data_IF_914870589711
#
_entry.id   IF_914870589711
#
_cell.length_a   1.000
_cell.length_b   1.000
_cell.length_c   1.000
_cell.angle_alpha   90.00
_cell.angle_beta   90.00
_cell.angle_gamma   90.00
#
_symmetry.space_group_name_H-M   'P 1'
#
loop_
_entity.id
_entity.type
_entity.pdbx_description
1 polymer ?
#
# COMPACT_ATOMS: atom_id res chain seq x y z
N UNK A 1 -1.03 21.47 -3.34
CA UNK A 1 -1.18 20.29 -3.20
C UNK A 1 -0.93 19.69 -4.64
N UNK A 2 0.09 19.29 -5.00
CA UNK A 2 1.09 18.83 -6.29
C UNK A 2 0.13 17.53 -6.55
N UNK A 3 -0.75 17.19 -7.27
CA UNK A 3 -1.63 16.20 -8.06
C UNK A 3 -0.12 15.53 -8.90
N UNK A 4 0.40 14.85 -8.66
CA UNK A 4 1.54 14.26 -9.48
C UNK A 4 0.86 13.68 -10.93
N UNK A 5 1.46 14.55 -11.91
CA UNK A 5 0.79 14.28 -13.30
C UNK A 5 1.51 12.90 -14.25
N UNK A 6 0.38 12.63 -14.22
CA UNK A 6 0.60 10.73 -15.09
C UNK A 6 0.72 10.36 -16.14
N UNK A 7 2.13 11.47 -17.14
CA UNK A 7 2.18 11.03 -17.74
C UNK A 7 3.68 9.98 -17.76
N UNK A 8 4.02 10.29 -17.08
CA UNK A 8 6.13 9.69 -17.36
C UNK A 8 6.21 8.35 -17.29
N UNK A 9 5.42 7.65 -17.65
CA UNK A 9 5.97 6.42 -17.46
C UNK A 9 5.66 5.15 -18.68
N UNK A 10 5.32 5.63 -20.08
CA UNK A 10 4.74 5.10 -21.01
C UNK A 10 5.97 5.07 -22.25
N UNK A 11 7.18 5.64 -22.26
CA UNK A 11 8.51 5.61 -22.12
C UNK A 11 9.29 4.62 -22.03
N UNK A 12 9.87 3.19 -22.49
CA UNK A 12 11.23 2.93 -21.39
C UNK A 12 11.27 1.91 -22.96
N UNK A 13 11.92 2.01 -24.26
CA UNK A 13 12.77 1.43 -25.24
C UNK A 13 13.95 1.57 -24.62
N UNK A 14 14.48 0.24 -24.34
CA UNK A 14 16.19 -0.41 -23.90
C UNK A 14 17.18 0.64 -23.74
N UNK A 15 17.32 0.31 -22.14
CA UNK A 15 18.47 1.61 -21.61
C UNK A 15 18.14 2.42 -20.71
N UNK A 16 16.78 2.46 -19.97
CA UNK A 16 16.65 3.25 -18.65
C UNK A 16 17.35 3.50 -17.40
N UNK A 17 17.46 4.43 -16.66
CA UNK A 17 18.39 4.47 -15.65
C UNK A 17 17.48 3.37 -14.28
N UNK A 18 18.14 2.77 -13.34
CA UNK A 18 17.65 1.80 -12.50
C UNK A 18 16.27 2.63 -12.20
N UNK A 19 15.67 1.81 -12.40
CA UNK A 19 13.90 1.96 -12.74
C UNK A 19 13.67 2.10 -10.81
N UNK A 20 12.67 3.28 -10.31
CA UNK A 20 12.62 3.96 -8.81
C UNK A 20 12.46 3.10 -8.23
N UNK A 21 13.27 2.50 -7.19
CA UNK A 21 13.41 1.19 -6.41
C UNK A 21 11.85 1.02 -5.45
N UNK A 22 10.65 0.53 -5.78
CA UNK A 22 9.45 1.02 -5.32
C UNK A 22 9.19 0.44 -3.90
N UNK A 23 8.02 0.79 -3.69
CA UNK A 23 7.37 0.38 -2.54
C UNK A 23 6.20 -0.59 -2.79
N UNK A 24 6.09 -1.92 -2.12
CA UNK A 24 5.07 -2.63 -2.52
C UNK A 24 4.45 -3.07 -1.15
N UNK A 25 2.88 -2.16 -1.22
CA UNK A 25 2.26 -2.83 0.24
C UNK A 25 1.18 -3.98 -0.23
N UNK A 26 1.33 -4.65 0.70
CA UNK A 26 0.60 -6.23 0.40
C UNK A 26 -0.25 -6.84 1.72
N UNK A 27 -1.23 -7.32 1.67
CA UNK A 27 -1.85 -7.73 2.32
C UNK A 27 -2.55 -9.15 2.41
N UNK A 28 -2.50 -10.25 3.01
CA UNK A 28 -3.07 -11.68 3.01
C UNK A 28 -4.22 -11.71 2.55
N UNK A 29 -5.04 -10.27 3.12
CA UNK A 29 -6.51 -10.44 2.48
C UNK A 29 -6.60 -9.45 1.86
N UNK A 30 -8.13 -8.89 0.92
CA UNK A 30 -8.38 -7.58 -0.09
C UNK A 30 -8.20 -6.75 0.73
N UNK A 31 -7.47 -5.88 -0.46
CA UNK A 31 -7.99 -4.45 0.41
C UNK A 31 -8.83 -3.02 -0.03
N UNK A 32 -9.12 -2.62 0.86
CA UNK A 32 -10.00 -1.77 0.49
C UNK A 32 -10.09 -0.07 0.65
N UNK A 33 -10.08 1.39 0.39
CA UNK A 33 -9.67 2.02 0.73
C UNK A 33 -10.18 2.60 -0.23
N UNK A 34 -10.50 4.51 -0.08
CA UNK A 34 -10.75 5.50 -0.58
C UNK A 34 -9.11 6.01 -1.55
N UNK A 35 -8.16 5.48 -1.59
CA UNK A 35 -6.94 6.16 -2.22
C UNK A 35 -6.55 4.28 -2.79
N UNK A 36 -6.98 3.42 -2.63
CA UNK A 36 -6.79 1.99 -3.26
C UNK A 36 -7.39 1.79 -4.58
N UNK A 37 -6.47 1.57 -5.50
CA UNK A 37 -7.02 2.17 -7.30
C UNK A 37 -8.14 0.85 -7.35
N UNK A 38 -8.05 -0.26 -7.10
CA UNK A 38 -8.99 -1.19 -7.01
C UNK A 38 -9.16 -2.06 -6.24
N UNK A 39 -10.84 -2.05 -6.19
CA UNK A 39 -11.20 -2.69 -4.90
C UNK A 39 -11.00 -4.14 -4.72
N UNK A 40 -10.49 -4.71 -3.53
CA UNK A 40 -9.93 -6.14 -3.66
C UNK A 40 -8.67 -6.77 -4.21
N UNK A 41 -7.81 -5.86 -4.71
CA UNK A 41 -6.64 -6.14 -4.95
C UNK A 41 -5.65 -6.02 -3.51
N UNK A 42 -4.56 -7.13 -3.59
CA UNK A 42 -3.88 -7.82 -2.18
C UNK A 42 -3.01 -7.08 -2.27
N UNK A 43 -2.22 -6.16 -3.39
CA UNK A 43 -1.23 -5.49 -3.60
C UNK A 43 -0.88 -4.10 -4.36
N UNK A 44 -0.34 -3.30 -4.27
CA UNK A 44 0.01 -2.30 -4.64
C UNK A 44 1.35 -1.74 -4.95
N UNK A 45 2.12 -1.38 -6.14
CA UNK A 45 3.57 -1.28 -6.01
C UNK A 45 3.29 0.70 -6.40
N UNK A 46 4.32 0.98 -5.64
CA UNK A 46 4.55 2.73 -5.21
C UNK A 46 5.56 2.83 -5.73
N UNK A 47 6.00 3.74 -6.04
CA UNK A 47 7.12 4.59 -6.21
C UNK A 47 7.62 5.14 -4.97
N UNK A 48 6.86 5.88 -3.91
CA UNK A 48 7.23 6.49 -2.71
C UNK A 48 7.22 6.05 -1.51
N UNK A 49 7.92 5.47 -0.34
CA UNK A 49 7.53 5.70 1.09
C UNK A 49 6.42 6.61 1.39
N UNK A 50 6.66 7.48 1.47
CA UNK A 50 5.35 8.23 2.26
C UNK A 50 4.27 7.62 1.53
N UNK A 51 4.17 7.62 0.37
CA UNK A 51 2.41 7.30 -0.39
C UNK A 51 2.34 6.08 -0.21
N UNK A 52 3.24 5.11 -0.42
CA UNK A 52 2.82 3.52 0.03
C UNK A 52 2.09 3.54 1.59
N UNK A 53 2.93 4.09 2.64
CA UNK A 53 2.51 4.33 4.24
C UNK A 53 1.08 4.88 3.92
N UNK A 54 1.09 6.16 3.40
CA UNK A 54 -0.22 6.70 3.86
C UNK A 54 -1.17 6.00 3.33
N UNK A 55 -0.97 5.42 2.49
CA UNK A 55 -2.31 4.53 1.64
C UNK A 55 -2.34 3.44 2.51
N UNK A 56 -1.21 2.53 3.16
CA UNK A 56 -1.79 1.53 3.39
C UNK A 56 -1.95 1.76 5.09
N UNK A 57 -2.11 2.47 5.76
CA UNK A 57 -2.33 3.71 6.83
C UNK A 57 -4.34 3.74 6.85
N UNK A 58 -4.41 4.35 5.43
CA UNK A 58 -5.57 5.04 5.21
C UNK A 58 -6.48 3.56 4.65
N UNK A 59 -6.34 2.61 4.43
CA UNK A 59 -6.46 1.16 3.79
C UNK A 59 -7.41 0.50 4.65
N UNK A 60 -8.23 -0.42 4.47
CA UNK A 60 -8.75 -1.35 5.45
C UNK A 60 -8.95 -2.64 4.58
N UNK A 61 -8.40 -3.74 5.76
CA UNK A 61 -8.74 -5.33 5.12
C UNK A 61 -9.23 -6.18 6.08
N UNK A 62 -9.94 -7.28 5.87
CA UNK A 62 -10.98 -8.17 6.43
C UNK A 62 -10.12 -8.31 8.04
N UNK A 63 -10.86 -8.82 8.98
CA UNK A 63 -10.45 -8.93 10.32
C UNK A 63 -9.43 -10.43 9.66
N UNK A 64 -8.74 -10.72 10.86
CA UNK A 64 -7.04 -11.20 10.74
C UNK A 64 -5.63 -10.70 9.96
N UNK A 65 -6.25 -9.46 9.16
CA UNK A 65 -5.06 -9.54 8.13
C UNK A 65 -4.58 -8.49 8.12
N UNK A 66 -3.28 -8.10 8.37
CA UNK A 66 -2.10 -7.01 8.17
C UNK A 66 -2.08 -6.59 7.24
N UNK A 67 -1.93 -5.33 6.98
CA UNK A 67 -1.23 -4.40 5.73
C UNK A 67 0.22 -3.80 5.56
N UNK A 68 1.29 -4.62 5.01
CA UNK A 68 2.34 -4.29 4.97
C UNK A 68 2.54 -3.44 3.96
N UNK A 69 4.00 -2.69 4.25
CA UNK A 69 4.34 -1.81 3.26
C UNK A 69 5.99 -2.34 3.21
N UNK A 70 6.68 -3.11 2.24
CA UNK A 70 7.79 -3.38 1.55
C UNK A 70 8.38 -2.55 0.96
N UNK A 71 9.47 -2.34 1.26
CA UNK A 71 10.96 -2.02 0.12
C UNK A 71 11.45 -2.92 -0.96
N UNK A 72 10.96 -3.01 -2.25
CA UNK A 72 10.85 -3.90 -3.23
C UNK A 72 12.28 -4.61 -3.09
N UNK A 73 13.03 -3.95 -3.09
CA UNK A 73 14.74 -4.39 -3.18
C UNK A 73 15.31 -5.40 -2.04
N UNK A 74 15.08 -4.46 -0.98
CA UNK A 74 15.59 -5.21 0.49
C UNK A 74 14.67 -6.16 1.09
N UNK A 75 13.37 -5.96 0.53
CA UNK A 75 12.19 -7.03 1.57
C UNK A 75 11.86 -6.67 2.22
N UNK A 76 12.32 -5.38 3.19
CA UNK A 76 12.28 -5.16 4.57
C UNK A 76 10.90 -4.07 4.49
N UNK A 77 10.30 -4.96 5.79
CA UNK A 77 8.58 -4.19 6.06
C UNK A 77 9.19 -3.06 6.63
N UNK A 78 8.84 -2.35 5.97
CA UNK A 78 8.86 -0.62 6.17
C UNK A 78 8.10 0.40 7.05
N UNK A 79 6.77 -0.53 7.18
CA UNK A 79 5.51 -0.18 7.76
C UNK A 79 4.94 -1.57 7.79
N UNK A 80 4.24 -1.28 9.10
CA UNK A 80 3.31 -2.61 9.20
C UNK A 80 1.73 -1.92 10.06
N UNK A 81 0.31 -2.11 9.13
CA UNK A 81 -1.05 -2.03 10.23
C UNK A 81 -1.00 -3.48 10.65
N UNK A 82 -1.34 -3.23 11.57
CA UNK A 82 -1.98 -5.01 12.25
C UNK A 82 -3.33 -4.57 11.80
N UNK A 83 -4.25 -5.71 11.52
CA UNK A 83 -5.48 -5.96 11.75
C UNK A 83 -6.29 -5.70 13.19
N UNK A 84 -6.86 -4.42 12.89
CA UNK A 84 -7.99 -3.73 13.95
C UNK A 84 -8.76 -5.39 14.74
N UNK A 85 -8.68 -5.56 15.51
CA UNK A 85 -9.30 -6.61 16.74
C UNK A 85 -10.93 -6.29 16.33
N UNK A 86 -11.86 -7.30 16.06
CA UNK A 86 -12.91 -6.84 16.31
C UNK A 86 -13.00 -5.82 17.55
N UNK A 87 -13.88 -4.86 17.19
CA UNK A 87 -14.65 -3.60 18.15
C UNK A 87 -14.94 -5.11 18.99
N UNK A 88 -14.40 -5.15 20.05
CA UNK A 88 -15.07 -5.92 21.18
C UNK A 88 -15.87 -4.22 21.55
N UNK A 89 -16.96 -4.37 21.88
CA UNK A 89 -18.08 -3.50 21.84
C UNK A 89 -17.78 -3.12 23.68
N UNK A 90 -18.07 -1.84 24.01
CA UNK A 90 -17.76 -1.08 24.53
C UNK A 90 -19.30 -1.89 25.04
N UNK A 91 -19.32 -2.93 26.47
CA UNK A 91 -20.37 -3.44 27.12
C UNK A 91 -20.81 -2.26 27.59
N UNK A 92 -21.91 -1.80 27.37
CA UNK A 92 -22.95 -0.75 28.32
C UNK A 92 -23.40 -1.79 29.37
N UNK A 93 -22.83 -1.37 30.51
CA UNK A 93 -22.90 -1.93 31.69
C UNK A 93 -24.18 -0.50 32.46
#
# INVERSE_FOLDING_TARGET
MDICDGDKCARAGKGGCPEPVGYRIRSARPIWGALWPRPGAHELDVAHRCVAVAMAAKSRTEPGAAIQVIHVDTGQVVYQKPSEPPREGFAAA
#
